data_IF_237533839018
#
_entry.id   IF_237533839018
#
_cell.length_a   1.000
_cell.length_b   1.000
_cell.length_c   1.000
_cell.angle_alpha   90.00
_cell.angle_beta   90.00
_cell.angle_gamma   90.00
#
_symmetry.space_group_name_H-M   'P 1'
#
loop_
_entity.id
_entity.type
_entity.pdbx_description
1 polymer ?
#
# COMPACT_ATOMS: atom_id res chain seq x y z
N UNK A 1 5.08 7.23 5.98
CA UNK A 1 4.87 6.37 4.89
C UNK A 1 5.00 5.36 5.17
N UNK A 2 3.96 4.01 4.18
CA UNK A 2 3.03 3.33 5.34
C UNK A 2 3.85 2.02 3.64
N UNK A 3 4.23 0.53 4.88
CA UNK A 3 4.92 -0.16 3.27
C UNK A 3 2.98 -0.56 2.73
N UNK A 4 3.65 -1.25 1.31
CA UNK A 4 2.54 -1.73 0.60
C UNK A 4 1.80 -3.00 1.17
N UNK A 5 2.27 -3.75 1.42
CA UNK A 5 1.42 -4.78 2.63
C UNK A 5 0.59 -4.36 3.62
N UNK A 6 0.58 -3.10 4.31
CA UNK A 6 -0.43 -2.37 4.93
C UNK A 6 -1.37 -1.22 4.24
N UNK A 7 -1.39 -1.34 2.98
CA UNK A 7 -2.51 -0.97 2.14
C UNK A 7 -3.53 -2.25 1.68
N UNK A 8 -2.49 -3.29 1.76
CA UNK A 8 -3.25 -4.91 1.35
C UNK A 8 -4.01 -5.05 2.67
N UNK A 9 -3.60 -5.01 3.60
CA UNK A 9 -4.55 -5.43 5.44
C UNK A 9 -5.37 -4.39 5.09
N UNK A 10 -5.48 -2.98 4.81
CA UNK A 10 -6.47 -1.98 5.17
C UNK A 10 -7.32 -2.44 4.45
N UNK A 11 -7.25 -2.37 2.75
CA UNK A 11 -8.93 -3.04 1.99
C UNK A 11 -9.66 -3.58 2.17
N UNK A 12 -8.53 -4.77 3.15
CA UNK A 12 -9.44 -6.17 3.31
C UNK A 12 -10.32 -5.45 4.97
N UNK A 13 -9.67 -4.97 5.72
CA UNK A 13 -9.92 -4.44 6.76
C UNK A 13 -11.17 -3.58 7.02
N UNK A 14 -10.95 -2.60 6.04
CA UNK A 14 -12.29 -1.44 5.82
C UNK A 14 -13.20 -2.43 4.47
N UNK A 15 -13.34 -3.50 4.40
CA UNK A 15 -14.02 -3.47 3.59
C UNK A 15 -14.04 -2.86 2.03
N UNK A 16 -13.05 -2.56 1.40
CA UNK A 16 -12.92 -1.23 0.37
C UNK A 16 -12.83 -2.01 -0.87
N UNK A 17 -13.74 -1.28 -1.60
CA UNK A 17 -13.21 -2.11 -3.42
C UNK A 17 -12.17 -2.38 -3.73
N UNK A 18 -11.20 -1.29 -3.13
CA UNK A 18 -9.37 -1.29 -3.92
C UNK A 18 -9.18 -0.37 -3.25
N UNK A 19 -7.45 -0.64 -3.27
CA UNK A 19 -6.43 0.04 -2.48
C UNK A 19 -5.70 0.74 -3.61
N UNK A 20 -5.15 1.88 -3.49
CA UNK A 20 -4.20 2.30 -4.28
C UNK A 20 -2.48 3.10 -4.01
N UNK A 21 -1.35 2.67 -4.30
CA UNK A 21 -0.61 3.08 -3.58
C UNK A 21 0.20 3.80 -4.59
N UNK A 22 1.05 5.17 -4.80
CA UNK A 22 2.00 6.11 -5.41
C UNK A 22 3.11 5.30 -4.91
N UNK A 23 4.08 4.33 -6.06
CA UNK A 23 5.27 3.75 -5.60
C UNK A 23 5.93 3.69 -7.06
N UNK A 24 7.26 3.95 -6.92
CA UNK A 24 7.81 3.64 -7.84
C UNK A 24 8.72 2.05 -7.54
N UNK A 25 8.88 1.69 -6.34
CA UNK A 25 9.35 0.47 -5.46
C UNK A 25 10.89 1.00 -5.36
N UNK A 26 11.58 0.38 -6.50
CA UNK A 26 13.09 0.38 -6.24
C UNK A 26 13.41 1.39 -7.60
N UNK A 27 12.59 2.08 -8.50
CA UNK A 27 12.97 2.70 -9.51
C UNK A 27 13.70 4.14 -9.39
N UNK A 28 14.57 4.36 -9.72
CA UNK A 28 15.38 6.11 -9.98
C UNK A 28 14.24 6.63 -9.22
N UNK A 29 14.33 8.22 -8.67
CA UNK A 29 13.83 8.95 -7.90
C UNK A 29 12.83 9.83 -9.09
N UNK A 30 13.25 9.84 -10.57
CA UNK A 30 13.19 10.67 -11.68
C UNK A 30 11.68 9.72 -12.24
N UNK A 31 11.54 8.64 -11.68
CA UNK A 31 10.05 7.51 -12.07
C UNK A 31 9.18 7.79 -10.85
N UNK A 32 7.68 7.90 -11.42
CA UNK A 32 7.03 7.57 -10.52
C UNK A 32 5.65 6.64 -11.19
N UNK A 33 4.96 5.96 -10.41
CA UNK A 33 4.01 4.54 -10.31
C UNK A 33 3.10 4.96 -9.42
N UNK A 34 1.84 3.54 -9.94
CA UNK A 34 1.04 3.51 -9.00
C UNK A 34 0.81 1.64 -8.73
N UNK A 35 -0.12 0.77 -7.83
CA UNK A 35 -0.13 -0.12 -7.86
C UNK A 35 -1.31 -0.24 -7.16
N UNK A 36 -2.40 -1.18 -7.88
CA UNK A 36 -4.04 -0.99 -7.71
C UNK A 36 -4.45 -2.46 -6.97
N UNK A 37 -5.06 -2.41 -5.61
CA UNK A 37 -4.81 -3.76 -5.15
C UNK A 37 -6.59 -3.75 -4.82
N UNK A 38 -6.92 -4.67 -5.29
CA UNK A 38 -8.70 -5.14 -5.34
C UNK A 38 -8.90 -5.68 -3.74
N UNK A 39 -10.44 -6.11 -4.37
CA UNK A 39 -11.24 -6.36 -2.45
C UNK A 39 -10.69 -7.31 -1.73
N UNK A 40 -9.58 -8.20 -2.20
CA UNK A 40 -8.87 -9.15 -1.95
C UNK A 40 -7.80 -8.96 -0.84
N UNK A 41 -7.55 -7.79 -1.58
CA UNK A 41 -6.01 -7.17 -0.58
C UNK A 41 -4.77 -7.86 -2.04
N UNK A 42 -4.91 -8.30 -3.06
CA UNK A 42 -4.22 -8.77 -3.65
C UNK A 42 -4.17 -7.38 -4.90
N UNK A 43 -2.74 -7.73 -5.67
CA UNK A 43 -2.37 -6.42 -6.58
C UNK A 43 -3.09 -7.09 -7.74
N UNK A 44 -4.17 -6.17 -8.47
CA UNK A 44 -4.87 -6.48 -9.59
C UNK A 44 -4.02 -7.33 -10.55
N UNK A 45 -4.79 -8.33 -11.68
CA UNK A 45 -4.01 -9.39 -11.90
C UNK A 45 -5.17 -9.13 -13.13
N UNK A 46 -4.74 -9.58 -14.99
CA UNK A 46 -5.63 -10.21 -15.87
C UNK A 46 -6.81 -11.31 -15.19
N UNK A 47 -7.88 -11.24 -15.58
CA UNK A 47 -8.03 -9.68 -16.45
C UNK A 47 -8.57 -8.66 -16.27
N UNK A 48 -8.59 -8.35 -14.87
CA UNK A 48 -8.97 -6.58 -14.17
C UNK A 48 -8.31 -5.76 -14.45
N UNK A 49 -6.88 -5.90 -14.67
CA UNK A 49 -6.14 -4.54 -14.98
C UNK A 49 -5.99 -4.33 -16.65
N UNK A 50 -6.47 -5.22 -17.85
CA UNK A 50 -6.74 -5.05 -18.97
C UNK A 50 -8.12 -3.86 -18.95
N UNK A 51 -9.45 -4.46 -18.14
CA UNK A 51 -10.67 -3.37 -18.23
C UNK A 51 -9.91 -2.11 -17.55
N UNK A 52 -9.07 -2.12 -16.27
CA UNK A 52 -8.85 -0.88 -15.80
C UNK A 52 -8.11 -0.03 -16.84
N UNK A 53 -6.90 -0.52 -17.80
CA UNK A 53 -6.33 0.36 -18.35
C UNK A 53 -7.36 0.85 -19.95
N UNK A 54 -8.61 -0.51 -19.72
CA UNK A 54 -9.27 0.10 -21.45
C UNK A 54 -9.66 1.05 -20.98
N UNK A 55 -10.60 1.64 -19.73
CA UNK A 55 -11.42 2.41 -19.17
C UNK A 55 -10.26 3.48 -19.06
N UNK A 56 -8.85 3.74 -18.58
CA UNK A 56 -8.43 4.88 -18.16
C UNK A 56 -8.37 4.95 -19.91
N UNK A 57 -7.68 4.69 -20.70
CA UNK A 57 -7.44 5.12 -22.19
C UNK A 57 -9.02 5.65 -22.80
N UNK A 58 -10.00 5.69 -22.53
CA UNK A 58 -10.92 5.78 -22.72
C UNK A 58 -11.11 7.23 -22.89
N UNK A 59 -10.70 7.87 -21.74
CA UNK A 59 -11.05 9.41 -20.79
C UNK A 59 -10.02 10.07 -21.49
N UNK A 60 -10.52 11.24 -21.50
CA UNK A 60 -9.45 12.69 -22.37
C UNK A 60 -9.72 13.31 -21.19
N UNK A 61 -8.03 14.11 -21.31
CA UNK A 61 -7.69 14.53 -19.94
C UNK A 61 -8.31 15.90 -19.51
N UNK A 62 -9.20 16.33 -20.26
CA UNK A 62 -10.25 17.27 -19.86
C UNK A 62 -11.19 16.71 -19.66
N UNK A 63 -11.49 15.83 -19.28
CA UNK A 63 -12.74 15.08 -18.77
C UNK A 63 -12.44 14.68 -17.32
N UNK A 64 -11.22 14.65 -16.36
CA UNK A 64 -10.64 14.72 -15.62
C UNK A 64 -11.36 15.39 -14.37
N UNK A 65 -12.39 15.11 -13.96
CA UNK A 65 -12.63 16.29 -12.63
C UNK A 65 -11.56 16.35 -11.35
N UNK A 66 -11.20 17.92 -11.76
CA UNK A 66 -10.32 17.72 -10.74
C UNK A 66 -10.87 18.79 -9.36
N UNK A 67 -12.26 19.17 -9.35
CA UNK A 67 -12.68 19.26 -8.14
C UNK A 67 -12.59 18.64 -7.18
N UNK A 68 -11.67 19.09 -5.65
CA UNK A 68 -11.40 18.26 -4.90
C UNK A 68 -12.66 18.27 -3.74
N UNK A 69 -13.13 17.44 -3.25
CA UNK A 69 -13.98 17.27 -2.35
C UNK A 69 -13.30 16.72 -0.81
N UNK A 70 -12.82 17.55 -0.13
CA UNK A 70 -12.30 16.89 0.73
C UNK A 70 -13.00 15.78 2.46
N UNK A 71 -14.59 16.61 1.79
CA UNK A 71 -16.08 15.52 2.83
C UNK A 71 -15.53 14.43 2.51
N UNK A 72 -15.12 13.54 1.28
CA UNK A 72 -15.54 12.12 0.99
C UNK A 72 -14.43 11.62 1.37
N UNK A 73 -13.24 12.46 1.64
CA UNK A 73 -11.87 11.83 2.28
C UNK A 73 -11.51 11.54 3.51
N UNK A 74 -11.46 10.13 3.80
CA UNK A 74 -11.44 9.97 5.37
C UNK A 74 -9.93 9.84 5.66
N UNK A 75 -9.03 10.49 6.33
CA UNK A 75 -7.56 10.52 6.35
C UNK A 75 -7.17 9.03 7.51
N UNK A 76 -6.60 7.90 7.30
CA UNK A 76 -6.69 7.00 8.36
C UNK A 76 -5.02 6.66 8.72
N UNK A 77 -5.03 6.62 9.87
CA UNK A 77 -3.58 6.53 10.72
C UNK A 77 -3.55 5.85 11.84
N UNK A 78 -3.36 5.42 12.61
CA UNK A 78 -2.81 4.24 13.98
C UNK A 78 -4.02 3.73 13.88
N UNK A 79 -5.35 4.04 13.49
CA UNK A 79 -6.35 3.08 13.68
C UNK A 79 -6.02 1.58 12.78
N UNK A 80 -5.32 1.62 11.68
CA UNK A 80 -5.06 0.69 10.73
C UNK A 80 -3.72 0.21 11.26
N UNK A 81 -2.91 1.21 11.46
CA UNK A 81 -1.11 0.59 11.45
C UNK A 81 -1.23 -0.25 12.85
N UNK A 82 -1.97 0.11 14.07
CA UNK A 82 -1.92 -0.43 15.21
C UNK A 82 -2.64 -2.41 14.78
N UNK A 83 -3.84 -2.55 14.31
CA UNK A 83 -4.29 -3.60 14.04
C UNK A 83 -3.66 -4.31 12.97
N UNK A 84 -2.89 -3.78 12.04
CA UNK A 84 -1.84 -4.42 11.35
C UNK A 84 -0.30 -4.96 12.35
N UNK A 85 0.01 -4.06 12.51
CA UNK A 85 1.25 -4.53 13.43
C UNK A 85 1.11 -5.51 14.38
N UNK A 86 -0.19 -5.84 15.19
CA UNK A 86 -0.82 -7.08 15.83
C UNK A 86 -0.82 -8.08 14.88
N UNK A 87 -1.40 -8.21 13.96
CA UNK A 87 -1.81 -9.31 13.19
C UNK A 87 -0.43 -9.80 12.58
N UNK A 88 0.41 -8.93 12.33
CA UNK A 88 2.06 -9.18 11.83
C UNK A 88 2.58 -10.37 13.18
N UNK A 89 2.14 -9.80 14.42
CA UNK A 89 2.93 -10.67 15.70
C UNK A 89 2.39 -11.68 15.75
N UNK A 90 1.05 -11.65 15.84
CA UNK A 90 0.18 -12.55 15.82
C UNK A 90 0.63 -14.30 14.56
N UNK A 91 0.48 -13.67 13.75
CA UNK A 91 1.28 -14.37 13.07
C UNK A 91 2.91 -15.06 12.55
N UNK A 92 3.57 -14.12 13.04
CA UNK A 92 4.98 -14.19 13.54
C UNK A 92 5.26 -15.82 14.04
N UNK A 93 6.12 -16.26 13.12
CA UNK A 93 6.47 -17.70 13.25
C UNK A 93 8.04 -17.40 14.38
N UNK A 94 8.39 -17.92 15.30
CA UNK A 94 9.34 -17.65 16.16
C UNK A 94 9.86 -19.18 17.29
N UNK A 95 9.69 -20.30 15.97
CA UNK A 95 9.67 -22.17 17.25
C UNK A 95 10.86 -22.14 17.33
N UNK A 96 12.15 -21.62 16.61
CA UNK A 96 13.56 -21.77 17.15
C UNK A 96 13.99 -20.56 18.03
N UNK A 97 13.03 -19.70 18.40
CA UNK A 97 14.03 -18.50 19.23
C UNK A 97 13.43 -18.65 20.92
N UNK A 98 14.71 -18.84 21.43
CA UNK A 98 14.65 -19.65 22.79
C UNK A 98 14.05 -18.69 23.74
N UNK A 99 14.65 -17.41 23.68
CA UNK A 99 14.58 -15.96 24.00
C UNK A 99 14.95 -14.66 23.14
N UNK A 100 14.09 -13.90 23.33
CA UNK A 100 14.34 -12.81 22.61
C UNK A 100 15.70 -11.83 22.76
N UNK A 101 16.27 -11.91 23.87
CA UNK A 101 17.53 -11.22 24.75
C UNK A 101 18.86 -11.82 23.98
N UNK A 102 18.67 -12.46 23.42
CA UNK A 102 19.84 -13.26 22.42
C UNK A 102 19.89 -13.08 20.93
N UNK A 103 18.77 -12.32 20.58
CA UNK A 103 18.95 -11.63 19.08
C UNK A 103 19.25 -10.61 18.81
N UNK A 104 20.63 -9.98 18.59
CA UNK A 104 20.62 -8.51 18.06
C UNK A 104 20.38 -9.03 16.76
N UNK A 105 19.55 -7.77 16.59
CA UNK A 105 19.20 -7.06 14.36
C UNK A 105 19.41 -5.97 14.45
N UNK A 106 20.06 -5.89 13.43
CA UNK A 106 20.26 -4.30 12.33
C UNK A 106 19.63 -4.24 11.47
N UNK A 107 18.69 -3.10 11.12
CA UNK A 107 17.70 -2.75 10.21
C UNK A 107 18.43 -1.89 9.68
N UNK A 108 18.46 -1.77 8.45
CA UNK A 108 18.85 -0.83 6.99
C UNK A 108 17.21 -0.23 6.75
N UNK A 109 16.98 0.66 6.78
CA UNK A 109 15.68 1.54 6.02
C UNK A 109 16.04 2.53 5.03
N UNK A 110 16.03 1.84 3.99
CA UNK A 110 16.37 2.31 2.49
C UNK A 110 15.07 3.53 2.97
N UNK A 111 15.56 4.82 2.91
CA UNK A 111 14.51 5.81 2.54
C UNK A 111 14.98 6.69 1.55
N UNK A 112 13.78 7.00 0.39
CA UNK A 112 13.83 7.92 -0.53
C UNK A 112 14.15 9.08 0.10
N UNK A 113 15.69 9.48 -1.03
CA UNK A 113 16.68 10.42 -0.91
C UNK A 113 15.71 11.83 -0.57
N UNK A 114 15.68 12.42 0.52
CA UNK A 114 15.54 13.51 0.53
C UNK A 114 15.79 14.57 -1.05
N UNK A 115 14.38 15.64 -1.37
CA UNK A 115 15.01 16.61 -1.89
C UNK A 115 15.61 17.83 -1.35
N UNK A 116 16.73 18.13 -2.08
CA UNK A 116 17.64 19.10 -1.68
C UNK A 116 16.94 19.94 -1.03
#
# INVERSE_FOLDING_TARGET
MRPTPELSYAVRKLNCLCGIVLTASHNPPEYNGFKVYWKDGGQIVPPIDKLLISEIEKLKFKEVNFNFRPELIEIIDKEIDKPFINNCLENAINEDVKSRNDIKIVLLLCTAPHPP
#
